data_IF_330192494265
#
_entry.id   IF_330192494265
#
_cell.length_a   1.000
_cell.length_b   1.000
_cell.length_c   1.000
_cell.angle_alpha   90.00
_cell.angle_beta   90.00
_cell.angle_gamma   90.00
#
_symmetry.space_group_name_H-M   'P 1'
#
loop_
_entity.id
_entity.type
_entity.pdbx_description
1 polymer ?
#
# COMPACT_ATOMS: atom_id res chain seq x y z
N UNK A 1 -47.03 26.11 30.75
CA UNK A 1 -46.42 25.05 30.07
C UNK A 1 -45.87 25.41 28.98
N UNK A 2 -44.65 26.00 29.47
CA UNK A 2 -43.86 27.15 28.74
C UNK A 2 -42.56 27.40 28.55
N UNK A 3 -41.65 25.80 28.55
CA UNK A 3 -40.16 25.42 28.47
C UNK A 3 -39.88 24.33 27.45
N UNK A 4 -41.04 23.82 26.72
CA UNK A 4 -40.66 22.97 26.06
C UNK A 4 -39.93 23.76 24.87
N UNK A 5 -40.20 25.11 24.14
CA UNK A 5 -39.52 25.60 23.13
C UNK A 5 -38.20 25.74 23.52
N UNK A 6 -37.31 26.35 24.81
CA UNK A 6 -36.76 26.68 24.86
C UNK A 6 -35.41 25.29 24.75
N UNK A 7 -36.04 23.94 25.47
CA UNK A 7 -35.42 22.72 25.16
C UNK A 7 -34.79 22.21 23.78
N UNK A 8 -36.45 22.25 23.29
CA UNK A 8 -35.67 21.97 21.46
C UNK A 8 -35.16 23.65 21.00
N UNK A 9 -35.01 24.44 21.34
CA UNK A 9 -33.79 25.41 21.15
C UNK A 9 -32.61 24.97 21.05
N UNK A 10 -32.05 24.23 22.48
CA UNK A 10 -30.66 24.28 23.10
C UNK A 10 -30.77 22.65 22.60
N UNK A 11 -31.26 21.90 21.96
CA UNK A 11 -31.13 20.48 21.47
C UNK A 11 -30.49 21.29 20.19
N UNK A 12 -31.25 22.20 19.23
CA UNK A 12 -30.63 21.88 18.05
C UNK A 12 -29.74 23.16 17.73
N UNK A 13 -28.91 23.88 18.81
CA UNK A 13 -27.85 24.37 19.46
C UNK A 13 -27.00 23.48 19.25
N UNK A 14 -26.97 22.96 20.05
CA UNK A 14 -26.02 21.71 20.61
C UNK A 14 -25.67 20.55 19.34
N UNK A 15 -26.73 19.91 18.82
CA UNK A 15 -26.71 19.19 16.78
C UNK A 15 -25.71 20.28 16.66
N UNK A 16 -26.18 21.33 16.22
CA UNK A 16 -25.82 22.16 15.12
C UNK A 16 -24.02 22.76 15.85
N UNK A 17 -23.63 22.74 16.61
CA UNK A 17 -22.48 23.13 16.90
C UNK A 17 -21.47 21.57 17.04
N UNK A 18 -22.62 20.38 17.53
CA UNK A 18 -21.65 19.51 17.38
C UNK A 18 -20.99 18.59 16.44
N UNK A 19 -21.78 19.05 15.27
CA UNK A 19 -21.59 19.10 13.77
C UNK A 19 -20.89 19.45 12.75
N UNK A 20 -20.55 20.85 13.56
CA UNK A 20 -19.62 22.03 13.15
C UNK A 20 -18.02 21.24 13.94
N UNK A 21 -18.05 20.47 14.92
CA UNK A 21 -17.10 19.73 15.04
C UNK A 21 -15.83 19.04 14.54
N UNK A 22 -16.47 18.22 13.72
CA UNK A 22 -16.41 16.84 13.02
C UNK A 22 -15.23 17.34 11.90
N UNK A 23 -15.44 18.37 11.10
CA UNK A 23 -14.49 18.55 9.79
C UNK A 23 -13.43 19.75 10.01
N UNK A 24 -12.86 20.15 10.98
CA UNK A 24 -11.45 20.49 11.69
C UNK A 24 -10.38 19.70 11.26
N UNK A 25 -10.11 19.15 10.03
CA UNK A 25 -8.96 18.22 10.06
C UNK A 25 -7.52 19.46 10.43
N UNK A 26 -7.31 19.16 11.44
CA UNK A 26 -5.72 19.97 12.10
C UNK A 26 -5.11 19.69 10.79
N UNK A 27 -5.06 20.71 9.57
CA UNK A 27 -4.12 21.57 8.98
C UNK A 27 -3.41 22.59 9.91
N UNK A 28 -2.27 21.96 9.37
CA UNK A 28 -1.07 22.96 10.39
C UNK A 28 -1.06 24.28 9.48
N UNK A 29 -1.81 25.33 10.10
CA UNK A 29 -2.17 26.44 9.85
C UNK A 29 -1.04 27.70 9.29
N UNK A 30 0.52 26.92 9.65
CA UNK A 30 1.80 27.20 9.48
C UNK A 30 2.47 26.06 8.71
N UNK A 31 2.80 25.71 7.83
CA UNK A 31 3.76 24.91 7.36
C UNK A 31 5.29 25.07 7.50
N UNK A 32 5.05 24.75 8.64
CA UNK A 32 6.81 24.58 9.21
C UNK A 32 7.69 23.55 9.19
N UNK A 33 6.79 22.53 8.41
CA UNK A 33 7.86 21.18 8.03
C UNK A 33 7.12 20.78 6.64
N UNK A 34 7.71 19.49 5.94
CA UNK A 34 7.14 19.39 5.00
C UNK A 34 6.00 18.71 5.26
N UNK A 35 4.87 18.47 4.64
CA UNK A 35 4.06 17.27 4.28
C UNK A 35 4.56 15.70 3.90
N UNK A 36 4.91 14.81 4.82
CA UNK A 36 4.76 13.41 4.43
C UNK A 36 4.18 13.03 3.18
N UNK A 37 4.66 12.67 1.80
CA UNK A 37 3.68 11.96 0.88
C UNK A 37 3.21 10.35 0.98
N UNK A 38 2.26 10.21 0.60
CA UNK A 38 1.89 8.71 1.21
C UNK A 38 1.97 8.55 -0.90
N UNK A 39 2.85 8.54 -1.24
CA UNK A 39 3.32 8.26 -2.76
C UNK A 39 4.46 7.07 -2.61
N UNK A 40 3.69 5.17 -3.34
CA UNK A 40 4.16 4.16 -3.60
C UNK A 40 5.41 4.44 -4.85
N UNK A 41 5.87 3.41 -4.95
CA UNK A 41 7.24 2.67 -4.40
C UNK A 41 8.13 3.41 -3.16
N UNK A 42 8.49 2.85 -2.14
CA UNK A 42 9.14 3.40 -1.29
C UNK A 42 10.63 3.61 -1.82
N UNK A 43 11.37 4.44 -1.91
CA UNK A 43 12.88 4.59 -2.32
C UNK A 43 13.60 4.46 -1.11
N UNK A 44 14.54 3.17 -1.04
CA UNK A 44 15.39 3.20 -0.28
C UNK A 44 16.29 3.98 0.05
N UNK A 45 16.07 3.82 1.66
CA UNK A 45 16.70 4.87 2.76
C UNK A 45 18.21 5.12 3.01
N UNK A 46 18.48 6.46 2.41
CA UNK A 46 19.84 6.47 1.92
C UNK A 46 20.44 6.83 3.81
N UNK A 47 20.94 5.31 4.23
CA UNK A 47 21.81 5.54 6.05
C UNK A 47 23.11 6.26 5.69
N UNK A 48 23.10 6.75 7.10
CA UNK A 48 24.36 7.03 7.19
C UNK A 48 25.44 6.12 6.92
N UNK A 49 27.07 6.30 6.59
CA UNK A 49 27.84 4.91 6.06
C UNK A 49 28.58 4.79 7.63
N UNK A 50 28.28 5.76 8.46
CA UNK A 50 29.14 5.73 9.85
C UNK A 50 28.76 4.23 11.17
N UNK A 51 29.04 3.54 11.06
CA UNK A 51 29.14 1.89 11.37
C UNK A 51 28.85 2.47 13.01
N UNK A 52 29.78 3.14 13.81
CA UNK A 52 28.76 3.66 14.68
C UNK A 52 27.29 3.61 15.40
N UNK A 53 26.69 4.28 14.27
CA UNK A 53 25.41 4.02 14.30
C UNK A 53 24.33 2.73 14.05
N UNK A 54 25.42 1.79 13.93
CA UNK A 54 25.00 0.12 13.56
C UNK A 54 24.39 -0.95 14.68
N UNK A 55 23.77 -1.41 14.70
CA UNK A 55 23.55 -2.42 16.17
C UNK A 55 24.50 -3.02 15.93
N UNK A 56 24.97 -3.42 17.31
CA UNK A 56 26.28 -4.69 17.65
C UNK A 56 25.54 -6.15 17.79
N UNK A 57 26.29 -7.11 17.69
CA UNK A 57 26.18 -8.45 17.91
C UNK A 57 25.27 -8.73 19.18
N UNK A 58 25.83 -7.60 20.39
CA UNK A 58 24.50 -7.97 21.87
C UNK A 58 23.72 -7.35 21.37
N UNK A 59 23.03 -6.63 20.64
CA UNK A 59 21.71 -5.62 20.63
C UNK A 59 20.98 -6.69 18.98
N UNK A 60 21.75 -7.80 18.79
CA UNK A 60 21.00 -8.88 17.92
C UNK A 60 20.44 -10.22 18.26
N UNK A 61 20.12 -10.04 20.02
CA UNK A 61 19.35 -10.88 20.21
C UNK A 61 17.68 -11.43 19.62
N UNK A 62 18.13 -12.05 18.47
CA UNK A 62 16.48 -12.59 18.16
C UNK A 62 15.43 -13.07 18.76
N UNK A 63 15.48 -13.80 20.32
CA UNK A 63 15.17 -14.00 20.84
C UNK A 63 13.98 -13.15 21.13
N UNK A 64 14.72 -11.88 21.62
CA UNK A 64 14.45 -10.23 22.66
C UNK A 64 13.29 -9.86 21.40
N UNK A 65 14.25 -9.31 20.16
CA UNK A 65 13.61 -8.73 18.79
C UNK A 65 12.52 -9.47 18.82
N UNK A 66 12.09 -10.82 18.74
CA UNK A 66 11.25 -11.20 18.14
C UNK A 66 10.03 -11.32 19.44
N UNK A 67 10.70 -10.93 20.70
CA UNK A 67 9.34 -11.00 21.77
C UNK A 67 8.70 -9.05 21.76
N UNK A 68 10.05 -8.48 21.10
CA UNK A 68 9.57 -6.97 21.11
C UNK A 68 8.77 -6.63 19.93
N UNK A 69 8.86 -7.49 18.89
CA UNK A 69 7.52 -7.48 17.56
C UNK A 69 6.28 -8.03 17.95
N UNK A 70 6.44 -9.23 18.41
CA UNK A 70 5.24 -9.84 19.08
C UNK A 70 4.78 -10.63 17.82
N UNK A 71 3.33 -10.48 18.02
CA UNK A 71 2.46 -10.62 17.01
C UNK A 71 2.40 -9.98 15.47
N UNK A 72 3.13 -9.29 15.50
CA UNK A 72 3.33 -8.50 13.73
C UNK A 72 4.67 -9.16 13.24
N UNK A 73 5.09 -10.05 13.72
CA UNK A 73 6.29 -11.16 13.21
C UNK A 73 5.25 -12.27 12.53
N UNK A 74 5.55 -12.05 10.69
CA UNK A 74 4.52 -12.94 9.84
C UNK A 74 5.92 -13.54 8.92
N UNK A 75 6.17 -15.03 9.24
CA UNK A 75 7.02 -15.97 8.45
C UNK A 75 6.68 -15.53 6.90
N UNK A 76 5.96 -15.65 6.45
CA UNK A 76 5.51 -15.74 5.19
C UNK A 76 5.99 -14.27 4.41
N UNK A 77 6.14 -13.04 5.02
CA UNK A 77 6.09 -11.67 4.60
C UNK A 77 7.35 -11.54 5.25
N UNK A 78 8.11 -11.64 6.13
CA UNK A 78 9.59 -11.14 7.03
C UNK A 78 10.51 -12.53 7.15
N UNK A 79 11.99 -12.16 6.94
CA UNK A 79 12.64 -13.25 6.86
C UNK A 79 13.97 -12.08 7.55
N UNK A 80 14.42 -13.16 8.92
CA UNK A 80 15.91 -12.57 9.33
C UNK A 80 17.56 -13.21 8.64
N UNK A 81 16.91 -14.09 7.79
CA UNK A 81 18.27 -14.55 6.63
C UNK A 81 17.60 -14.16 5.85
N UNK A 82 19.17 -13.71 4.31
CA UNK A 82 17.78 -14.06 3.00
C UNK A 82 17.22 -14.85 2.39
N UNK A 83 16.05 -14.59 1.87
CA UNK A 83 15.50 -15.68 1.46
C UNK A 83 15.51 -16.61 0.20
N UNK A 84 15.20 -17.53 -0.24
CA UNK A 84 16.33 -18.54 -1.36
C UNK A 84 14.93 -18.09 -2.44
N UNK A 85 15.12 -17.26 -3.08
CA UNK A 85 14.05 -16.51 -3.93
C UNK A 85 14.42 -16.93 -5.41
N UNK A 86 13.90 -17.97 -5.70
CA UNK A 86 13.98 -18.87 -7.25
C UNK A 86 13.88 -17.96 -8.10
N UNK A 87 12.91 -16.72 -7.74
CA UNK A 87 12.73 -16.14 -8.85
C UNK A 87 13.45 -14.81 -8.88
N UNK A 88 13.90 -14.23 -8.16
CA UNK A 88 14.67 -13.25 -8.06
C UNK A 88 15.92 -12.96 -9.18
N UNK A 89 16.05 -13.94 -10.13
CA UNK A 89 16.51 -13.67 -11.59
C UNK A 89 16.10 -14.09 -12.63
N UNK A 90 14.41 -14.47 -12.65
CA UNK A 90 14.22 -14.42 -13.69
C UNK A 90 12.98 -13.28 -14.13
N UNK A 91 13.79 -12.23 -14.98
CA UNK A 91 13.33 -11.14 -15.39
C UNK A 91 12.19 -11.67 -16.54
N UNK A 92 11.88 -13.28 -17.28
CA UNK A 92 11.29 -13.81 -17.08
C UNK A 92 9.83 -14.63 -16.61
N UNK A 93 9.52 -13.81 -15.31
CA UNK A 93 8.22 -14.20 -14.76
C UNK A 93 7.42 -14.82 -15.54
N UNK A 94 7.11 -16.08 -16.37
CA UNK A 94 5.68 -16.34 -17.45
C UNK A 94 4.50 -15.64 -17.43
N UNK A 95 4.30 -14.66 -18.34
CA UNK A 95 3.97 -13.73 -18.24
C UNK A 95 1.76 -14.21 -18.04
N UNK A 96 1.48 -15.53 -18.67
CA UNK A 96 0.82 -16.24 -18.29
C UNK A 96 0.32 -17.20 -16.88
N UNK A 97 1.52 -16.53 -15.80
CA UNK A 97 1.52 -17.05 -14.75
C UNK A 97 0.80 -15.71 -13.70
N UNK A 98 1.59 -14.71 -13.79
CA UNK A 98 0.90 -13.17 -13.56
C UNK A 98 -0.69 -12.77 -14.01
N UNK A 99 -1.06 -12.95 -15.15
CA UNK A 99 -2.02 -13.05 -15.59
C UNK A 99 -3.12 -14.13 -15.33
N UNK A 100 -2.75 -14.75 -14.27
CA UNK A 100 -4.01 -15.98 -13.93
C UNK A 100 -5.35 -15.02 -13.66
N UNK A 101 -6.20 -15.26 -13.70
CA UNK A 101 -7.76 -14.97 -13.44
C UNK A 101 -7.56 -13.52 -12.42
N UNK A 102 -8.37 -13.06 -13.08
CA UNK A 102 -8.43 -11.39 -12.05
C UNK A 102 -8.82 -11.79 -10.59
N UNK A 103 -8.41 -11.63 -9.21
CA UNK A 103 -8.75 -12.18 -8.19
C UNK A 103 -9.64 -10.81 -7.77
N UNK A 104 -10.74 -11.49 -7.19
CA UNK A 104 -11.89 -10.18 -6.41
C UNK A 104 -13.22 -10.52 -7.33
N UNK A 105 -13.91 -9.20 -7.28
CA UNK A 105 -14.68 -8.85 -8.09
C UNK A 105 -14.68 -8.62 -9.26
N UNK A 106 -15.25 -8.30 -10.47
CA UNK A 106 -15.39 -7.83 -11.44
C UNK A 106 -15.87 -6.28 -11.31
N UNK A 107 -15.05 -4.98 -11.69
CA UNK A 107 -15.10 -3.64 -10.90
C UNK A 107 -16.68 -3.32 -12.01
N UNK A 108 -17.39 -2.40 -11.20
CA UNK A 108 -18.48 -2.17 -11.73
C UNK A 108 -19.14 -1.48 -12.75
N UNK A 109 -18.12 -0.80 -13.55
CA UNK A 109 -17.92 -0.14 -14.37
C UNK A 109 -17.52 -1.43 -15.82
N UNK A 110 -16.83 -2.11 -15.49
CA UNK A 110 -16.60 -3.28 -16.21
C UNK A 110 -17.79 -4.51 -16.28
N UNK A 111 -18.80 -4.52 -15.61
CA UNK A 111 -19.97 -5.33 -14.90
C UNK A 111 -21.02 -4.63 -15.98
N UNK A 112 -21.48 -2.99 -15.83
CA UNK A 112 -22.20 -2.05 -16.23
C UNK A 112 -22.24 -1.92 -17.67
N UNK A 113 -21.01 -2.48 -18.29
CA UNK A 113 -20.75 -2.00 -19.75
C UNK A 113 -21.59 -2.60 -20.83
N UNK A 114 -22.38 -2.06 -21.48
CA UNK A 114 -23.06 -2.31 -22.52
C UNK A 114 -22.32 -1.97 -23.87
N UNK A 115 -22.43 -3.23 -24.62
CA UNK A 115 -21.40 -2.85 -26.06
C UNK A 115 -22.14 -2.65 -26.68
N UNK A 116 -22.90 -1.40 -27.27
CA UNK A 116 -23.71 -1.14 -28.19
C UNK A 116 -23.10 -0.48 -29.38
N UNK A 117 -22.99 -0.25 -30.17
CA UNK A 117 -22.13 -0.39 -31.50
C UNK A 117 -23.00 0.09 -32.79
N UNK A 118 -22.37 1.97 -32.30
CA UNK A 118 -22.83 2.57 -33.20
C UNK A 118 -22.91 3.14 -34.41
N UNK A 119 -22.31 2.06 -35.07
CA UNK A 119 -22.25 2.57 -36.40
C UNK A 119 -22.97 0.99 -36.95
N UNK A 120 -24.11 1.30 -37.71
CA UNK A 120 -24.69 0.37 -38.93
C UNK A 120 -25.43 -0.70 -37.94
N UNK A 121 -27.05 -0.44 -37.74
CA UNK A 121 -27.63 -1.34 -37.32
C UNK A 121 -27.67 -1.63 -35.45
N UNK A 122 -28.52 -1.05 -34.97
CA UNK A 122 -28.47 -1.22 -33.38
C UNK A 122 -28.09 -2.70 -32.85
N UNK A 123 -27.43 -3.58 -32.66
CA UNK A 123 -26.97 -4.64 -32.74
C UNK A 123 -26.07 -4.76 -31.70
N UNK A 124 -27.16 -4.95 -30.44
CA UNK A 124 -26.50 -5.55 -29.37
C UNK A 124 -26.18 -7.01 -28.83
N UNK A 125 -24.97 -6.98 -28.73
CA UNK A 125 -24.48 -8.06 -28.53
C UNK A 125 -25.00 -9.19 -27.78
N UNK A 126 -25.05 -10.63 -28.14
CA UNK A 126 -25.27 -11.54 -27.77
C UNK A 126 -25.38 -11.75 -25.93
N UNK A 127 -26.13 -11.98 -24.97
CA UNK A 127 -25.58 -11.79 -23.30
C UNK A 127 -24.49 -12.58 -23.50
N UNK A 128 -24.00 -13.94 -24.08
CA UNK A 128 -23.09 -14.36 -24.12
C UNK A 128 -21.26 -13.68 -24.25
N UNK A 129 -21.56 -13.05 -25.68
CA UNK A 129 -20.58 -12.35 -26.83
C UNK A 129 -20.35 -10.95 -25.23
N UNK A 130 -21.82 -10.19 -24.66
CA UNK A 130 -21.05 -9.35 -23.57
C UNK A 130 -20.34 -9.45 -22.95
N UNK A 131 -20.71 -10.99 -22.33
CA UNK A 131 -19.79 -11.63 -21.09
C UNK A 131 -18.42 -12.09 -21.08
N UNK A 132 -18.45 -12.62 -22.48
CA UNK A 132 -16.86 -12.61 -22.96
C UNK A 132 -16.05 -11.28 -22.96
N UNK A 133 -16.71 -10.28 -23.52
CA UNK A 133 -15.87 -9.11 -23.57
C UNK A 133 -15.67 -8.61 -22.93
N UNK A 134 -16.66 -8.28 -21.40
CA UNK A 134 -16.51 -8.57 -19.84
C UNK A 134 -15.58 -8.98 -19.24
N UNK A 135 -15.36 -10.36 -19.37
CA UNK A 135 -14.05 -11.00 -18.75
C UNK A 135 -12.66 -10.62 -19.80
N UNK A 136 -12.88 -10.45 -20.91
CA UNK A 136 -11.40 -10.02 -21.51
C UNK A 136 -11.18 -8.80 -20.85
N UNK A 137 -11.88 -8.06 -21.10
CA UNK A 137 -11.85 -6.31 -20.80
C UNK A 137 -11.17 -6.51 -19.03
N UNK A 138 -11.53 -7.14 -18.51
CA UNK A 138 -11.08 -7.32 -16.68
C UNK A 138 -10.02 -7.63 -16.65
N UNK A 139 -9.84 -9.07 -17.36
CA UNK A 139 -7.91 -9.86 -17.56
C UNK A 139 -7.40 -8.79 -18.23
N UNK A 140 -7.68 -8.13 -18.93
CA UNK A 140 -6.62 -7.18 -20.00
C UNK A 140 -6.06 -6.34 -19.18
N UNK A 141 -6.92 -5.26 -18.48
CA UNK A 141 -6.97 -4.32 -17.50
C UNK A 141 -6.46 -5.13 -15.88
N UNK A 142 -6.41 -6.13 -15.50
CA UNK A 142 -6.48 -6.62 -14.34
C UNK A 142 -5.05 -6.28 -13.73
N UNK A 143 -4.41 -5.51 -12.69
CA UNK A 143 -3.10 -5.40 -12.65
C UNK A 143 -2.50 -5.98 -11.16
N UNK A 144 -1.82 -7.53 -11.54
CA UNK A 144 -1.42 -7.91 -10.63
C UNK A 144 -0.38 -7.46 -9.19
N UNK A 145 -0.65 -7.99 -8.12
CA UNK A 145 0.82 -7.45 -7.15
C UNK A 145 1.68 -8.07 -7.58
N UNK A 146 3.19 -8.00 -7.74
CA UNK A 146 4.10 -8.68 -7.64
C UNK A 146 4.97 -8.82 -6.69
N UNK A 147 5.13 -10.12 -5.99
CA UNK A 147 6.04 -9.72 -4.44
C UNK A 147 7.35 -10.24 -4.53
N UNK A 148 8.20 -9.54 -3.96
CA UNK A 148 9.43 -9.78 -4.22
C UNK A 148 10.26 -9.85 -2.71
N UNK A 149 11.17 -10.03 -2.26
CA UNK A 149 11.81 -9.88 -1.31
C UNK A 149 12.72 -8.19 -1.50
N UNK A 150 12.43 -7.39 -0.31
CA UNK A 150 13.68 -6.03 0.04
C UNK A 150 14.62 -6.30 0.84
N UNK A 151 15.46 -6.51 0.89
CA UNK A 151 16.82 -5.68 1.79
C UNK A 151 16.46 -4.74 2.35
N UNK A 152 16.42 -4.40 3.90
CA UNK A 152 16.36 -3.15 4.51
C UNK A 152 17.27 -2.93 5.18
N UNK A 153 18.33 -3.50 5.23
CA UNK A 153 19.58 -3.46 6.09
C UNK A 153 19.59 -3.63 7.10
N UNK A 154 20.79 -3.67 7.95
CA UNK A 154 21.22 -4.07 9.51
C UNK A 154 20.28 -3.57 10.41
N UNK A 155 19.87 -1.81 10.03
CA UNK A 155 19.11 -0.98 10.86
C UNK A 155 17.81 -1.47 11.09
N UNK A 156 17.44 -2.52 10.73
CA UNK A 156 15.48 -2.61 10.27
C UNK A 156 15.84 -4.66 10.87
N UNK A 157 14.73 -4.85 11.71
CA UNK A 157 14.44 -6.14 12.27
C UNK A 157 13.38 -6.86 11.90
N UNK A 158 12.68 -7.78 11.34
CA UNK A 158 13.39 -8.49 10.58
C UNK A 158 14.41 -7.97 9.29
N UNK A 159 15.67 -7.98 8.82
CA UNK A 159 16.24 -7.47 8.03
C UNK A 159 15.34 -7.33 6.47
N UNK A 160 14.59 -8.33 5.92
CA UNK A 160 14.16 -9.10 4.38
C UNK A 160 13.08 -8.99 4.94
N UNK A 161 12.18 -8.19 3.62
CA UNK A 161 10.50 -7.98 4.14
C UNK A 161 10.18 -8.30 2.76
N UNK A 162 9.30 -9.19 2.35
CA UNK A 162 8.49 -9.02 1.25
C UNK A 162 7.39 -7.67 0.93
N UNK A 163 8.18 -7.24 -0.18
CA UNK A 163 6.81 -6.31 -0.59
C UNK A 163 6.19 -6.73 -2.23
N UNK A 164 5.31 -5.69 -1.89
CA UNK A 164 4.34 -5.82 -2.96
C UNK A 164 5.10 -4.66 -4.22
N UNK A 165 4.99 -5.26 -5.57
CA UNK A 165 5.42 -4.01 -6.84
C UNK A 165 4.39 -4.39 -7.60
N UNK A 166 3.81 -3.73 -8.41
CA UNK A 166 3.02 -3.23 -9.77
C UNK A 166 3.45 -3.50 -11.35
N UNK A 167 3.02 -4.79 -11.87
CA UNK A 167 3.87 -5.03 -12.95
C UNK A 167 3.38 -3.88 -13.82
N UNK A 168 4.95 -3.45 -14.66
CA UNK A 168 4.15 -2.05 -15.23
C UNK A 168 5.18 -2.26 -16.71
N UNK A 169 5.21 -3.39 -17.05
CA UNK A 169 5.81 -3.78 -18.47
C UNK A 169 5.28 -3.70 -19.43
N UNK A 170 3.90 -3.22 -19.19
CA UNK A 170 2.26 -3.56 -20.47
C UNK A 170 1.37 -2.80 -20.39
N UNK A 171 0.71 -2.29 -21.38
CA UNK A 171 -0.60 -1.45 -21.22
C UNK A 171 -1.73 -2.09 -21.05
N UNK A 172 -2.32 -1.62 -19.93
CA UNK A 172 -3.62 -1.89 -19.24
C UNK A 172 -4.96 -1.62 -19.43
N UNK A 173 -4.32 -0.81 -21.00
CA UNK A 173 -5.51 0.24 -21.17
C UNK A 173 -6.27 -0.29 -22.72
N UNK A 174 -7.23 0.24 -23.69
CA UNK A 174 -7.55 0.00 -24.42
C UNK A 174 -8.05 1.64 -24.77
N UNK A 175 -7.80 2.29 -26.07
CA UNK A 175 -6.03 2.11 -26.59
C UNK A 175 -5.00 2.21 -25.16
N UNK A 176 -3.83 1.61 -25.71
CA UNK A 176 -2.65 1.54 -25.21
C UNK A 176 -2.07 3.35 -24.93
N UNK A 177 -1.96 2.88 -23.22
CA UNK A 177 -1.32 4.07 -22.55
C UNK A 177 -1.16 4.02 -21.54
N UNK A 178 -2.32 3.44 -20.48
CA UNK A 178 -2.09 3.24 -19.14
C UNK A 178 -1.20 1.90 -18.84
N UNK A 179 -0.71 2.49 -17.36
CA UNK A 179 -0.03 1.55 -16.98
C UNK A 179 -0.15 0.61 -15.28
N UNK A 180 -0.68 -0.37 -14.92
CA UNK A 180 -0.05 -0.52 -13.56
C UNK A 180 0.59 0.42 -12.73
N UNK A 181 -0.53 1.23 -11.92
CA UNK A 181 0.13 1.71 -10.45
C UNK A 181 -0.02 1.35 -9.22
N UNK A 182 0.15 1.56 -8.00
CA UNK A 182 -0.21 1.34 -6.77
C UNK A 182 -1.00 1.78 -6.51
N UNK A 183 -2.52 1.70 -5.49
CA UNK A 183 -3.80 2.12 -5.79
C UNK A 183 -3.92 2.15 -4.12
N UNK A 184 -3.28 0.96 -3.58
CA UNK A 184 -3.02 1.05 -1.90
C UNK A 184 -2.33 0.74 -1.07
N UNK A 185 -1.83 1.13 -0.31
CA UNK A 185 -0.91 0.73 0.85
C UNK A 185 -1.49 -0.20 2.31
N UNK A 186 -0.75 -0.91 2.54
CA UNK A 186 -0.93 -1.53 3.72
C UNK A 186 0.28 -1.30 4.43
N UNK A 187 0.28 -1.95 5.87
CA UNK A 187 1.90 -1.60 6.96
C UNK A 187 2.32 -2.84 7.14
N UNK A 188 3.52 -3.16 7.46
CA UNK A 188 4.17 -3.75 8.12
C UNK A 188 4.51 -2.92 9.62
N UNK A 189 4.42 -4.00 10.82
CA UNK A 189 5.05 -3.21 12.15
C UNK A 189 6.57 -3.98 11.70
N UNK A 190 7.55 -3.65 11.76
CA UNK A 190 8.90 -3.78 11.80
C UNK A 190 10.10 -2.76 12.86
N UNK A 191 10.98 -3.57 13.40
CA UNK A 191 11.63 -2.86 13.67
C UNK A 191 12.88 -2.20 13.37
N UNK A 192 13.11 -0.45 14.48
CA UNK A 192 13.74 -0.17 13.52
C UNK A 192 15.25 0.43 14.69
N UNK A 193 16.61 0.03 14.13
CA UNK A 193 17.17 0.66 15.33
C UNK A 193 17.46 1.94 15.43
N UNK A 194 17.48 3.05 16.12
CA UNK A 194 17.51 4.60 16.50
C UNK A 194 18.31 4.87 17.34
N UNK A 195 19.38 5.69 16.85
CA UNK A 195 20.45 6.58 17.56
C UNK A 195 19.90 7.73 17.99
N UNK A 196 19.94 8.25 19.58
CA UNK A 196 20.26 9.75 19.97
C UNK A 196 21.02 9.69 20.68
N UNK A 197 21.92 11.17 20.64
CA UNK A 197 23.03 11.55 20.48
C UNK A 197 22.12 12.78 22.34
N UNK A 198 22.50 12.11 23.32
CA UNK A 198 22.16 12.79 24.58
C UNK A 198 23.14 13.16 25.64
N UNK A 199 23.27 13.96 26.46
CA UNK A 199 24.33 14.53 27.51
C UNK A 199 24.90 12.87 28.23
N UNK A 200 26.19 12.35 27.67
CA UNK A 200 26.28 10.97 28.46
C UNK A 200 27.08 10.59 26.76
N UNK A 201 26.39 10.55 25.31
CA UNK A 201 26.77 9.50 24.68
C UNK A 201 25.76 9.13 23.68
N UNK A 202 25.84 8.58 22.57
CA UNK A 202 25.25 8.15 21.83
C UNK A 202 24.37 6.65 22.62
N UNK A 203 22.53 6.91 22.36
CA UNK A 203 22.04 5.78 23.08
C UNK A 203 21.28 5.42 21.60
N UNK A 204 21.25 3.98 21.59
CA UNK A 204 20.59 3.50 20.60
C UNK A 204 19.48 2.49 21.43
N UNK A 205 18.44 2.45 20.42
CA UNK A 205 17.34 1.50 20.62
C UNK A 205 16.61 0.78 19.71
N UNK A 206 15.69 -0.71 19.65
CA UNK A 206 15.34 -0.73 18.81
C UNK A 206 13.45 -0.40 19.05
N UNK A 207 12.60 -0.24 17.95
CA UNK A 207 11.54 0.77 17.75
C UNK A 207 10.68 0.29 17.05
N UNK A 208 9.49 -0.30 17.54
CA UNK A 208 8.30 -0.54 16.58
C UNK A 208 8.21 0.64 15.34
N UNK A 209 8.16 0.58 13.84
CA UNK A 209 8.07 1.34 13.25
C UNK A 209 6.95 0.66 11.70
N UNK A 210 6.10 1.41 11.05
CA UNK A 210 5.14 1.00 10.53
C UNK A 210 5.86 1.30 9.05
N UNK A 211 6.48 0.17 8.11
CA UNK A 211 6.74 0.08 6.98
C UNK A 211 5.71 0.07 6.12
N UNK A 212 5.35 0.82 5.31
CA UNK A 212 4.24 0.87 4.02
C UNK A 212 4.58 -0.51 2.90
N UNK A 213 3.80 -0.89 2.25
CA UNK A 213 3.88 -1.95 1.35
C UNK A 213 2.69 -1.65 0.59
N UNK A 214 2.78 -2.24 -1.00
CA UNK A 214 2.03 -2.27 -1.64
C UNK A 214 1.02 -3.26 -1.92
N UNK A 215 -0.30 -2.91 -1.56
CA UNK A 215 -1.53 -4.23 -1.50
C UNK A 215 -2.35 -4.11 -2.73
N UNK A 216 -2.29 -3.22 -3.12
CA UNK A 216 -3.07 -2.96 -4.51
C UNK A 216 -2.53 -2.36 -5.48
N UNK A 217 -3.06 -2.48 -6.93
CA UNK A 217 -2.39 -2.20 -7.94
C UNK A 217 -3.75 -2.01 -9.02
N UNK A 218 -3.72 -0.42 -9.44
CA UNK A 218 -4.99 -0.31 -10.51
C UNK A 218 -4.31 0.38 -11.72
N UNK A 219 -4.59 0.02 -12.68
CA UNK A 219 -4.71 0.79 -14.20
C UNK A 219 -4.63 2.62 -13.71
N UNK A 220 -3.56 3.17 -14.17
CA UNK A 220 -4.01 4.81 -14.20
C UNK A 220 -2.96 5.07 -15.63
N UNK A 221 -3.04 6.02 -15.76
CA UNK A 221 -2.59 7.49 -16.64
C UNK A 221 -1.05 7.09 -16.29
N UNK A 222 0.06 7.49 -17.33
CA UNK A 222 1.58 7.56 -17.24
C UNK A 222 1.99 8.77 -16.53
N UNK A 223 2.30 9.15 -15.93
CA UNK A 223 2.69 10.33 -14.80
C UNK A 223 3.11 11.29 -16.19
#
# INVERSE_FOLDING_TARGET
MDNVPYFLATYVLIFSLGFRIEEGMCQHYYLLRPIPSDTLPIVELKEDPDPILDPKERDLNETELRAMLGSHFDQNFMSISPPEDKYAGQDDLNESELFKRPTGTMPKEIKAMEFEIQHGKKYKPSKKLRRRLQLWLWSYAFCPVVHTWQDLGNRFWPRYVKVGSCYNKRSCSVPEGMVCKPAKSSHFTVLRWRCLQKKGGLKCVWIPVQYPIISECKCSCPN
#
